data_IF_504957075845
#
_entry.id   IF_504957075845
#
_cell.length_a   1.000
_cell.length_b   1.000
_cell.length_c   1.000
_cell.angle_alpha   90.00
_cell.angle_beta   90.00
_cell.angle_gamma   90.00
#
_symmetry.space_group_name_H-M   'P 1'
#
loop_
_entity.id
_entity.type
_entity.pdbx_description
1 polymer ?
#
# COMPACT_ATOMS: atom_id res chain seq x y z
N UNK A 1 -56.80 -9.66 -1.05
CA UNK A 1 -54.85 -9.12 -1.34
C UNK A 1 -54.45 -11.00 -2.00
N UNK A 2 -54.24 -10.98 -3.21
CA UNK A 2 -53.71 -12.03 -3.67
C UNK A 2 -52.83 -12.55 -2.63
N UNK A 3 -52.09 -13.90 -2.71
CA UNK A 3 -51.44 -15.03 -1.79
C UNK A 3 -50.16 -14.42 -2.47
N UNK A 4 -50.39 -14.62 -4.09
CA UNK A 4 -48.77 -13.77 -4.71
C UNK A 4 -48.83 -12.83 -4.37
N UNK A 5 -49.43 -11.78 -4.10
CA UNK A 5 -48.91 -10.47 -3.64
C UNK A 5 -47.91 -9.88 -2.45
N UNK A 6 -48.68 -10.90 -1.69
CA UNK A 6 -48.06 -10.88 -0.14
C UNK A 6 -46.68 -11.62 -0.22
N UNK A 7 -46.81 -12.85 -1.01
CA UNK A 7 -45.17 -12.98 -1.49
C UNK A 7 -44.25 -12.55 -1.78
N UNK A 8 -44.41 -11.77 -3.14
CA UNK A 8 -43.81 -10.85 -3.37
C UNK A 8 -43.27 -9.31 -2.78
N UNK A 9 -43.91 -9.07 -2.35
CA UNK A 9 -43.93 -8.04 -1.09
C UNK A 9 -42.92 -8.94 -0.09
N UNK A 10 -42.96 -10.25 0.94
CA UNK A 10 -42.01 -10.81 1.66
C UNK A 10 -41.28 -10.61 1.63
N UNK A 11 -40.38 -11.05 0.07
CA UNK A 11 -39.33 -11.87 -1.14
C UNK A 11 -38.64 -10.05 -1.25
N UNK A 12 -39.55 -9.32 -1.31
CA UNK A 12 -38.89 -7.75 -1.39
C UNK A 12 -38.48 -7.04 -0.29
N UNK A 13 -38.76 -7.36 0.90
CA UNK A 13 -38.49 -6.86 2.21
C UNK A 13 -37.20 -7.66 2.55
N UNK A 14 -37.40 -8.78 2.72
CA UNK A 14 -35.82 -9.92 2.76
C UNK A 14 -34.57 -10.11 1.89
N UNK A 15 -35.07 -9.44 0.58
CA UNK A 15 -34.14 -9.11 -0.17
C UNK A 15 -33.04 -7.78 -0.11
N UNK A 16 -33.94 -6.91 0.27
CA UNK A 16 -33.75 -5.30 0.97
C UNK A 16 -32.68 -5.59 1.77
N UNK A 17 -32.91 -6.27 3.14
CA UNK A 17 -32.55 -6.28 3.97
C UNK A 17 -31.34 -7.34 3.72
N UNK A 18 -31.10 -7.93 3.07
CA UNK A 18 -29.95 -9.40 2.72
C UNK A 18 -28.58 -8.07 2.56
N UNK A 19 -29.52 -7.24 1.35
CA UNK A 19 -28.43 -6.73 0.36
C UNK A 19 -27.52 -5.47 1.03
N UNK A 20 -28.55 -5.13 2.49
CA UNK A 20 -27.95 -3.50 2.93
C UNK A 20 -26.99 -4.37 4.32
N UNK A 21 -27.17 -5.88 4.95
CA UNK A 21 -26.88 -6.23 6.07
C UNK A 21 -25.26 -6.84 4.97
N UNK A 22 -25.44 -7.34 4.27
CA UNK A 22 -24.05 -7.66 3.28
C UNK A 22 -23.27 -6.72 2.98
N UNK A 23 -23.75 -4.94 2.08
CA UNK A 23 -22.45 -4.08 2.31
C UNK A 23 -22.20 -3.94 3.42
N UNK A 24 -23.19 -3.97 4.63
CA UNK A 24 -22.04 -3.49 5.91
C UNK A 24 -20.99 -4.32 6.34
N UNK A 25 -21.20 -6.08 6.12
CA UNK A 25 -20.43 -6.85 6.40
C UNK A 25 -18.98 -6.40 5.07
N UNK A 26 -19.17 -5.99 4.21
CA UNK A 26 -18.25 -6.10 3.18
C UNK A 26 -17.44 -4.46 3.61
N UNK A 27 -18.05 -3.66 3.79
CA UNK A 27 -17.74 -2.16 4.48
C UNK A 27 -16.79 -2.54 5.53
N UNK A 28 -17.05 -3.29 6.55
CA UNK A 28 -16.21 -3.76 8.12
C UNK A 28 -14.92 -4.58 7.48
N UNK A 29 -15.17 -5.50 6.43
CA UNK A 29 -14.13 -6.38 5.90
C UNK A 29 -12.74 -5.29 5.07
N UNK A 30 -13.55 -4.63 4.41
CA UNK A 30 -12.76 -3.50 4.00
C UNK A 30 -11.82 -2.16 4.71
N UNK A 31 -12.58 -2.36 5.42
CA UNK A 31 -11.86 -1.47 6.53
C UNK A 31 -10.58 -1.86 7.19
N UNK A 32 -10.88 -3.00 7.97
CA UNK A 32 -9.93 -4.20 8.32
C UNK A 32 -8.29 -4.15 7.09
N UNK A 33 -8.82 -4.14 6.41
CA UNK A 33 -7.57 -4.56 4.91
C UNK A 33 -6.91 -2.67 4.63
N UNK A 34 -7.73 -1.76 4.71
CA UNK A 34 -7.17 -0.66 4.76
C UNK A 34 -6.30 -0.05 5.51
N UNK A 35 -6.52 -1.02 6.46
CA UNK A 35 -4.90 -0.73 7.66
C UNK A 35 -3.75 -1.36 7.56
N UNK A 36 -3.64 -2.32 6.60
CA UNK A 36 -2.78 -3.01 6.26
C UNK A 36 -1.86 -2.41 5.15
N UNK A 37 -2.64 -1.59 4.50
CA UNK A 37 -2.23 -0.55 3.53
C UNK A 37 -1.65 0.31 3.62
N UNK A 38 -1.60 0.78 4.84
CA UNK A 38 -1.13 2.31 5.42
C UNK A 38 0.09 1.73 5.92
N UNK A 39 0.48 0.41 6.96
CA UNK A 39 1.62 0.02 7.88
C UNK A 39 2.70 -0.55 6.55
N UNK A 40 2.19 -1.15 4.98
CA UNK A 40 3.11 -1.54 4.30
C UNK A 40 3.63 0.19 3.68
N UNK A 41 3.08 0.79 3.26
CA UNK A 41 3.07 2.31 2.68
C UNK A 41 4.54 2.91 3.59
N UNK A 42 3.84 2.59 5.46
CA UNK A 42 4.80 3.24 6.50
C UNK A 42 6.39 2.36 6.36
N UNK A 43 6.28 1.35 6.02
CA UNK A 43 7.05 0.52 5.94
C UNK A 43 8.31 0.52 4.72
N UNK A 44 7.52 0.76 3.87
CA UNK A 44 7.84 1.24 2.36
C UNK A 44 9.18 2.33 2.54
N UNK A 45 8.16 3.87 3.21
CA UNK A 45 8.94 4.55 3.12
C UNK A 45 10.61 4.42 4.32
N UNK A 46 9.96 3.87 5.34
CA UNK A 46 11.04 3.61 6.47
C UNK A 46 12.66 3.26 5.46
N UNK A 47 12.16 2.16 4.71
CA UNK A 47 12.87 1.41 3.93
C UNK A 47 13.94 2.21 2.60
N UNK A 48 12.88 3.22 2.38
CA UNK A 48 13.54 4.05 1.69
C UNK A 48 14.39 5.25 1.97
N UNK A 49 13.54 5.97 3.33
CA UNK A 49 14.59 6.72 4.03
C UNK A 49 15.98 6.19 4.80
N UNK A 50 15.81 4.66 5.05
CA UNK A 50 17.22 3.85 4.97
C UNK A 50 18.08 3.96 4.41
N UNK A 51 17.76 3.09 3.30
CA UNK A 51 18.87 3.08 2.05
C UNK A 51 19.08 4.34 1.06
N UNK A 52 18.25 5.77 2.03
CA UNK A 52 19.27 7.41 1.30
C UNK A 52 20.23 7.67 2.32
N UNK A 53 20.35 7.10 3.52
CA UNK A 53 21.00 7.48 4.58
C UNK A 53 22.54 6.25 4.25
N UNK A 54 22.16 5.20 4.13
CA UNK A 54 23.05 4.53 3.96
C UNK A 54 24.01 5.00 2.25
N UNK A 55 22.97 5.52 1.22
CA UNK A 55 23.90 6.12 0.06
C UNK A 55 24.86 7.15 0.88
N UNK A 56 24.10 7.97 1.26
CA UNK A 56 24.70 9.59 2.35
C UNK A 56 25.69 9.01 2.98
N UNK A 57 25.86 7.97 3.60
CA UNK A 57 27.05 6.94 4.67
C UNK A 57 28.45 7.06 3.55
N UNK A 58 27.57 6.10 2.47
CA UNK A 58 28.92 5.58 1.86
C UNK A 58 29.64 6.51 0.64
N UNK A 59 28.93 7.56 0.13
CA UNK A 59 29.73 9.24 -0.63
C UNK A 59 30.36 10.01 0.41
N UNK A 60 29.75 9.96 2.12
CA UNK A 60 30.93 10.40 2.52
C UNK A 60 32.63 9.57 2.92
N UNK A 61 32.18 8.26 3.17
CA UNK A 61 33.00 7.54 2.99
C UNK A 61 34.26 7.46 1.37
N UNK A 62 33.66 7.26 0.48
CA UNK A 62 34.25 7.75 -0.97
C UNK A 62 35.01 8.75 -0.64
N UNK A 63 34.20 9.80 -0.28
CA UNK A 63 35.20 11.44 0.05
C UNK A 63 36.26 11.06 0.65
N UNK A 64 36.34 10.39 1.94
CA UNK A 64 37.73 10.77 2.74
C UNK A 64 38.58 9.23 2.26
N UNK A 65 37.80 8.34 1.45
CA UNK A 65 39.07 7.08 0.93
C UNK A 65 39.66 8.31 -0.58
N UNK A 66 38.50 8.50 -1.32
CA UNK A 66 39.32 9.29 -2.35
C UNK A 66 40.22 10.35 -1.74
N UNK A 67 40.14 11.48 -0.60
CA UNK A 67 41.36 12.43 -0.30
C UNK A 67 42.55 11.09 -0.16
N UNK A 68 42.61 10.33 0.31
CA UNK A 68 43.91 9.35 0.76
C UNK A 68 44.49 8.81 -0.44
N UNK A 69 43.35 8.17 -1.21
CA UNK A 69 44.37 7.26 -2.57
C UNK A 69 43.23 7.76 -3.85
N UNK A 70 43.50 9.02 -4.47
CA UNK A 70 42.92 8.82 -5.71
C UNK A 70 43.15 8.88 -6.45
N UNK A 71 41.97 7.86 -7.32
CA UNK A 71 41.44 7.17 -8.39
C UNK A 71 41.20 7.85 -9.62
N UNK A 72 41.27 7.78 -10.82
CA UNK A 72 41.27 8.20 -12.25
C UNK A 72 39.34 7.69 -12.07
N UNK A 73 38.50 8.66 -12.52
CA UNK A 73 37.27 8.16 -12.33
C UNK A 73 36.71 7.25 -13.70
N UNK A 74 36.07 6.29 -13.23
CA UNK A 74 35.69 5.42 -14.37
C UNK A 74 35.07 5.96 -15.80
N UNK A 75 34.99 5.75 -16.93
CA UNK A 75 34.37 5.85 -17.99
C UNK A 75 33.22 5.91 -17.51
N UNK A 76 32.25 7.28 -17.80
CA UNK A 76 30.40 7.61 -17.55
C UNK A 76 29.61 6.34 -18.63
N UNK A 77 29.47 5.84 -17.98
CA UNK A 77 28.43 4.52 -18.67
C UNK A 77 27.31 5.21 -18.77
N UNK A 78 27.15 5.52 -20.00
CA UNK A 78 25.50 5.87 -20.14
C UNK A 78 25.12 5.02 -19.95
N UNK A 79 23.54 5.54 -19.05
CA UNK A 79 22.38 4.31 -18.87
C UNK A 79 21.78 4.51 -19.92
N UNK A 80 21.57 4.10 -20.72
CA UNK A 80 20.17 4.39 -21.89
C UNK A 80 18.85 3.85 -21.62
#
# INVERSE_FOLDING_TARGET
>A
MSRAAKTTLGASIVATISIVAGVHYLQIKERETMYKGVERDEKRQQEKQQRKEDLARNRERETALRQLQPISDPPRQRLA
#
